data_IF_912137239638
#
_entry.id   IF_912137239638
#
_cell.length_a   1.000
_cell.length_b   1.000
_cell.length_c   1.000
_cell.angle_alpha   90.00
_cell.angle_beta   90.00
_cell.angle_gamma   90.00
#
_symmetry.space_group_name_H-M   'P 1'
#
loop_
_entity.id
_entity.type
_entity.pdbx_description
1 polymer ?
#
# COMPACT_ATOMS: atom_id res chain seq x y z
N UNK A 1 12.87 2.71 6.16
CA UNK A 1 12.58 1.86 7.47
C UNK A 1 12.54 0.15 6.74
N UNK A 2 11.77 0.07 5.32
CA UNK A 2 12.03 -0.79 4.62
C UNK A 2 12.79 -1.13 4.55
N UNK A 3 13.42 -2.91 4.55
CA UNK A 3 14.76 -3.04 4.51
C UNK A 3 16.02 -2.93 3.25
N UNK A 4 14.98 -3.12 2.46
CA UNK A 4 15.52 -2.61 1.05
C UNK A 4 14.98 -1.01 -0.02
N UNK A 5 14.27 -0.33 0.80
CA UNK A 5 13.99 0.94 0.92
C UNK A 5 13.10 1.07 -0.77
N UNK A 6 11.83 -0.02 -0.30
CA UNK A 6 11.01 -0.32 -1.63
C UNK A 6 9.68 0.03 -1.87
N UNK A 7 9.17 0.96 -0.92
CA UNK A 7 7.84 1.59 -1.09
C UNK A 7 8.35 3.26 -1.71
N UNK A 8 7.96 3.54 -3.40
CA UNK A 8 8.08 4.19 -4.16
C UNK A 8 7.08 5.21 -3.92
N UNK A 9 7.86 6.93 -3.23
CA UNK A 9 7.06 7.93 -2.37
C UNK A 9 7.21 9.07 -3.13
N UNK A 10 6.40 9.53 -3.92
CA UNK A 10 6.63 10.59 -5.13
C UNK A 10 5.92 11.67 -4.18
N UNK A 11 6.65 13.25 -4.08
CA UNK A 11 6.27 13.95 -3.53
C UNK A 11 6.59 15.56 -3.87
N UNK A 12 5.51 16.91 -3.97
CA UNK A 12 5.87 18.21 -4.03
C UNK A 12 6.00 18.88 -3.34
N UNK A 13 6.86 19.83 -2.71
CA UNK A 13 6.71 20.97 -1.36
C UNK A 13 5.72 21.90 -2.30
N UNK A 14 4.88 22.10 -1.58
CA UNK A 14 3.75 23.33 -1.73
C UNK A 14 4.33 24.33 -0.52
N UNK A 15 5.35 25.64 -1.45
CA UNK A 15 5.66 26.41 -0.60
C UNK A 15 5.22 27.26 0.24
N UNK A 16 3.60 27.59 -0.45
CA UNK A 16 2.67 28.71 0.57
C UNK A 16 2.21 27.44 1.72
N UNK A 17 2.23 26.64 1.95
CA UNK A 17 1.85 26.02 3.24
C UNK A 17 2.33 25.62 3.85
N UNK A 18 4.16 25.37 3.34
CA UNK A 18 5.66 24.56 3.59
C UNK A 18 5.21 23.04 3.97
N UNK A 19 4.17 22.42 3.27
CA UNK A 19 3.18 20.95 3.67
C UNK A 19 4.08 20.22 2.17
N UNK A 20 4.50 19.25 2.46
CA UNK A 20 4.91 17.98 1.37
C UNK A 20 3.55 17.43 0.85
N UNK A 21 2.79 17.92 -0.15
CA UNK A 21 2.61 17.28 -0.47
C UNK A 21 2.39 15.94 -1.33
N UNK A 22 2.15 14.65 -1.13
CA UNK A 22 1.95 13.25 -1.79
C UNK A 22 1.41 13.78 -3.34
N UNK A 23 1.95 12.61 -4.15
CA UNK A 23 1.93 12.91 -5.73
C UNK A 23 1.40 11.30 -5.81
N UNK A 24 2.42 10.50 -5.88
CA UNK A 24 2.23 8.98 -6.03
C UNK A 24 3.15 8.35 -4.71
N UNK A 25 2.30 7.14 -4.91
CA UNK A 25 2.71 5.74 -3.98
C UNK A 25 2.72 4.54 -4.43
N UNK A 26 3.81 3.73 -4.46
CA UNK A 26 3.29 2.55 -5.16
C UNK A 26 4.38 1.58 -4.44
N UNK A 27 3.96 0.62 -4.21
CA UNK A 27 4.78 -0.94 -3.73
C UNK A 27 4.67 -1.92 -4.78
N UNK A 28 6.05 -2.77 -4.47
CA UNK A 28 6.08 -3.63 -5.22
C UNK A 28 6.24 -5.24 -4.70
N UNK A 29 5.26 -5.68 -4.65
CA UNK A 29 4.61 -6.93 -3.78
C UNK A 29 5.40 -8.27 -4.46
N UNK A 30 6.21 -8.19 -5.53
CA UNK A 30 6.87 -9.19 -6.06
C UNK A 30 8.74 -9.08 -5.63
N UNK A 31 8.53 -7.77 -4.87
CA UNK A 31 9.65 -8.01 -3.90
C UNK A 31 9.51 -7.62 -2.28
N UNK A 32 8.45 -6.75 -2.10
CA UNK A 32 7.92 -7.36 -0.96
C UNK A 32 8.71 -8.52 -0.08
N UNK A 33 8.82 -8.38 1.15
CA UNK A 33 9.07 -9.02 2.18
C UNK A 33 7.98 -9.36 3.35
N UNK A 34 7.45 -8.67 2.98
CA UNK A 34 6.14 -8.62 4.19
C UNK A 34 6.31 -8.44 5.74
N UNK A 35 7.68 -7.70 6.15
CA UNK A 35 8.02 -7.82 7.36
C UNK A 35 7.55 -7.12 8.11
N UNK A 36 6.72 -5.99 7.71
CA UNK A 36 5.74 -5.40 8.72
C UNK A 36 6.03 -4.04 9.07
N UNK A 37 7.51 -3.59 8.89
CA UNK A 37 8.24 -2.72 9.22
C UNK A 37 7.11 -1.35 8.92
N UNK A 38 7.15 -1.04 7.65
CA UNK A 38 6.19 -0.36 7.04
C UNK A 38 5.27 0.20 7.51
N UNK A 39 4.29 -0.71 8.32
CA UNK A 39 2.98 -0.33 9.40
C UNK A 39 3.51 0.22 10.14
N UNK A 40 4.43 -0.62 11.18
CA UNK A 40 4.75 -0.43 12.61
C UNK A 40 5.55 1.06 13.13
N UNK A 41 6.48 1.27 11.78
CA UNK A 41 6.62 3.11 11.72
C UNK A 41 6.06 3.51 11.38
N UNK A 42 4.70 3.39 10.92
CA UNK A 42 3.86 4.89 10.13
C UNK A 42 3.00 5.79 11.40
N UNK A 43 3.80 6.82 11.11
CA UNK A 43 2.96 7.68 12.61
C UNK A 43 1.80 8.14 12.27
N UNK A 44 1.07 7.93 11.14
CA UNK A 44 -0.21 8.07 11.08
C UNK A 44 -0.73 7.13 10.97
N UNK A 45 -0.50 6.10 11.15
CA UNK A 45 -1.80 4.18 10.84
C UNK A 45 -2.14 4.46 9.52
N UNK A 46 -1.34 5.12 8.49
CA UNK A 46 -2.04 5.08 7.03
C UNK A 46 -1.61 3.60 6.52
N UNK A 47 -0.87 3.25 6.44
CA UNK A 47 -0.50 1.20 6.56
C UNK A 47 -1.21 0.75 7.59
N UNK A 48 -1.75 -0.22 6.57
CA UNK A 48 -2.28 -1.41 7.06
C UNK A 48 -1.68 -3.15 6.69
N UNK A 49 -1.52 -4.00 7.24
CA UNK A 49 -1.17 -5.14 6.55
C UNK A 49 -2.98 -5.53 6.44
N UNK A 50 -3.12 -6.72 5.49
CA UNK A 50 -4.40 -7.18 5.08
C UNK A 50 -4.27 -8.81 5.59
N UNK A 51 -4.95 -9.32 5.26
CA UNK A 51 -5.10 -10.71 5.21
C UNK A 51 -5.45 -11.65 4.18
N UNK A 52 -5.15 -11.05 2.92
CA UNK A 52 -4.95 -11.21 1.36
C UNK A 52 -3.79 -11.95 1.30
N UNK A 53 -3.53 -13.30 0.74
CA UNK A 53 -2.39 -13.92 0.65
C UNK A 53 -2.66 -15.02 -0.77
N UNK A 54 -3.53 -14.48 -1.40
CA UNK A 54 -3.86 -15.04 -2.94
C UNK A 54 -3.35 -13.92 -3.51
N UNK A 55 -2.47 -13.10 -3.81
CA UNK A 55 -1.87 -12.42 -4.80
C UNK A 55 -1.09 -12.81 -6.24
N UNK A 56 -1.01 -13.97 -5.97
CA UNK A 56 -0.87 -14.67 -7.45
C UNK A 56 -1.21 -14.29 -8.74
N UNK A 57 -0.34 -13.34 -9.58
CA UNK A 57 -0.12 -12.79 -11.09
C UNK A 57 0.54 -13.64 -12.24
N UNK A 58 0.15 -13.65 -13.33
CA UNK A 58 0.73 -14.33 -14.26
C UNK A 58 2.40 -13.07 -14.85
N UNK A 59 1.94 -11.95 -14.37
CA UNK A 59 2.80 -10.97 -14.89
C UNK A 59 3.54 -10.02 -13.31
N UNK A 60 4.67 -10.16 -13.72
CA UNK A 60 5.11 -9.13 -12.22
C UNK A 60 5.04 -7.68 -12.75
N UNK A 61 4.53 -7.10 -13.57
CA UNK A 61 4.28 -5.83 -13.54
C UNK A 61 3.00 -5.85 -12.96
N UNK A 62 1.95 -6.92 -12.67
CA UNK A 62 0.66 -6.89 -11.84
C UNK A 62 1.11 -5.83 -10.86
N UNK A 63 1.98 -6.97 -9.99
CA UNK A 63 2.50 -6.69 -8.64
C UNK A 63 3.17 -5.43 -7.67
N UNK A 64 3.07 -4.73 -8.68
CA UNK A 64 3.41 -3.26 -8.59
C UNK A 64 2.06 -2.69 -8.45
N UNK A 65 1.05 -2.38 -7.15
CA UNK A 65 0.17 -1.44 -6.99
C UNK A 65 0.48 -0.35 -6.52
N UNK A 66 -0.41 0.74 -7.07
CA UNK A 66 -0.38 1.93 -6.92
C UNK A 66 -1.45 2.40 -5.69
N UNK A 67 -1.31 3.79 -5.54
CA UNK A 67 -2.32 4.19 -4.42
C UNK A 67 -3.81 3.55 -4.48
N UNK A 68 -4.08 3.82 -5.55
CA UNK A 68 -5.70 3.45 -5.74
C UNK A 68 -5.75 1.88 -5.47
N UNK A 69 -4.97 1.23 -5.70
CA UNK A 69 -5.34 -0.51 -5.73
C UNK A 69 -5.16 -0.77 -3.85
N UNK A 70 -4.00 0.03 -3.41
CA UNK A 70 -3.65 -0.60 -2.21
C UNK A 70 -4.90 0.13 -1.23
N UNK A 71 -5.29 1.07 -1.58
CA UNK A 71 -6.70 1.50 -0.98
C UNK A 71 -8.19 0.46 -1.21
N UNK A 72 -7.73 -0.64 -1.67
CA UNK A 72 -9.06 -1.02 -1.96
C UNK A 72 -9.18 -2.15 -0.67
N UNK A 73 -10.92 -2.53 -0.50
CA UNK A 73 -11.32 -3.57 0.18
C UNK A 73 -10.56 -5.09 0.09
N UNK A 74 -10.37 -5.61 1.47
CA UNK A 74 -9.68 -6.88 0.98
C UNK A 74 -10.87 -7.49 0.75
N UNK A 75 -10.90 -8.82 -0.26
CA UNK A 75 -11.19 -9.68 -0.66
C UNK A 75 -12.59 -10.78 0.56
N UNK A 76 -12.04 -10.92 1.43
CA UNK A 76 -12.40 -11.50 2.57
C UNK A 76 -13.65 -10.44 3.10
N UNK A 77 -13.38 -9.33 3.63
CA UNK A 77 -14.72 -8.66 3.41
C UNK A 77 -15.52 -7.77 2.58
N UNK A 78 -15.50 -8.04 1.21
CA UNK A 78 -16.45 -8.20 0.33
C UNK A 78 -17.22 -9.67 -0.18
N UNK A 79 -16.70 -10.23 0.41
CA UNK A 79 -17.63 -11.59 0.58
C UNK A 79 -18.62 -12.34 2.17
N UNK A 80 -17.87 -10.67 2.89
CA UNK A 80 -19.07 -11.21 4.47
C UNK A 80 -20.80 -10.44 3.38
N UNK A 81 -21.27 -11.58 3.50
CA UNK A 81 -22.41 -11.21 3.07
C UNK A 81 -23.50 -10.16 4.26
N UNK A 82 -22.53 -10.22 5.35
CA UNK A 82 -23.14 -8.89 5.97
C UNK A 82 -23.19 -7.61 5.72
N UNK A 83 -22.57 -7.60 4.63
CA UNK A 83 -21.90 -5.98 4.27
C UNK A 83 -22.88 -5.77 2.94
N UNK A 84 -23.68 -6.58 2.19
CA UNK A 84 -24.49 -6.83 0.68
C UNK A 84 -25.94 -6.75 1.37
N UNK A 85 -26.45 -6.12 2.53
CA UNK A 85 -27.62 -5.90 3.16
C UNK A 85 -28.16 -4.64 3.34
#
# INVERSE_FOLDING_TARGET
VCPIDLPVVDWKLEMDIRKKRLLNYSIDFGICIFCGNCVEYCPTNCLSMTEEYELSTYDRHKLNYNQIALGRLPMSVIDDYTIRT
#
